data_IF_050085567873
#
_entry.id   IF_050085567873
#
_cell.length_a   1.000
_cell.length_b   1.000
_cell.length_c   1.000
_cell.angle_alpha   90.00
_cell.angle_beta   90.00
_cell.angle_gamma   90.00
#
_symmetry.space_group_name_H-M   'P 1'
#
loop_
_entity.id
_entity.type
_entity.pdbx_description
1 polymer ?
#
# COMPACT_ATOMS: atom_id res chain seq x y z
N UNK A 1 3.53 -3.86 -13.55
CA UNK A 1 4.91 -4.88 -12.94
C UNK A 1 4.16 -6.43 -11.91
N UNK A 2 4.25 -7.13 -12.45
CA UNK A 2 4.12 -8.07 -11.35
C UNK A 2 5.16 -8.70 -10.84
N UNK A 3 5.25 -8.66 -9.35
CA UNK A 3 6.26 -9.71 -8.83
C UNK A 3 6.23 -9.21 -7.37
N UNK A 4 6.70 -10.49 -6.44
CA UNK A 4 6.06 -10.73 -5.51
C UNK A 4 6.35 -9.72 -3.96
N UNK A 5 6.67 -8.33 -4.52
CA UNK A 5 6.92 -6.82 -3.94
C UNK A 5 5.29 -6.40 -3.80
N UNK A 6 4.41 -6.67 -4.87
CA UNK A 6 3.40 -6.29 -5.45
C UNK A 6 2.45 -6.84 -4.55
N UNK A 7 2.77 -8.24 -4.36
CA UNK A 7 1.46 -9.50 -3.38
C UNK A 7 1.59 -9.03 -2.04
N UNK A 8 2.77 -8.75 -1.42
CA UNK A 8 2.79 -8.10 -0.11
C UNK A 8 2.44 -6.59 -0.25
N UNK A 9 2.80 -5.72 -1.06
CA UNK A 9 1.91 -4.77 -0.49
C UNK A 9 -0.07 -4.96 -0.57
N UNK A 10 -0.44 -5.76 -1.23
CA UNK A 10 -1.92 -6.31 -1.49
C UNK A 10 -2.22 -6.63 0.26
N UNK A 11 -1.07 -7.17 0.64
CA UNK A 11 -1.33 -8.23 2.17
C UNK A 11 -1.24 -7.30 3.15
N UNK A 12 -0.36 -6.25 2.93
CA UNK A 12 -0.46 -5.15 4.03
C UNK A 12 -1.57 -3.88 3.82
N UNK A 13 -2.16 -3.90 2.41
CA UNK A 13 -3.26 -2.96 2.36
C UNK A 13 -4.70 -3.45 2.84
N UNK A 14 -4.53 -4.93 2.57
CA UNK A 14 -5.62 -5.73 2.96
C UNK A 14 -5.76 -5.37 4.84
N UNK A 15 -4.21 -5.90 5.39
CA UNK A 15 -4.21 -6.15 6.77
C UNK A 15 -4.16 -5.20 7.75
N UNK A 16 -3.41 -3.86 7.46
CA UNK A 16 -3.25 -2.67 8.23
C UNK A 16 -4.39 -1.76 7.32
N UNK A 17 -4.72 -1.66 6.53
CA UNK A 17 -5.42 -0.28 5.74
C UNK A 17 -7.14 -1.33 6.07
N UNK A 18 -7.40 -2.19 5.66
CA UNK A 18 -8.85 -2.52 5.66
C UNK A 18 -9.22 -3.11 4.19
N UNK A 19 -8.03 -3.13 3.18
CA UNK A 19 -8.69 -3.35 1.76
C UNK A 19 -8.86 -4.57 1.63
N UNK A 20 -9.55 -4.67 0.26
CA UNK A 20 -10.30 -6.28 0.00
C UNK A 20 -9.76 -6.24 -1.05
N UNK A 21 -8.38 -6.40 -1.34
CA UNK A 21 -7.80 -6.39 -2.47
C UNK A 21 -7.70 -7.93 -3.20
N UNK A 22 -7.48 -9.00 -4.22
CA UNK A 22 -6.85 -9.69 -4.38
C UNK A 22 -4.98 -9.63 -4.77
N UNK A 23 -4.89 -10.43 -3.71
CA UNK A 23 -3.32 -10.70 -3.59
C UNK A 23 -2.34 -11.73 -4.86
N UNK A 24 -3.09 -11.09 -5.79
CA UNK A 24 -2.03 -11.62 -7.31
C UNK A 24 -1.20 -11.20 -7.59
N UNK A 25 -0.37 -10.47 -7.00
CA UNK A 25 1.01 -9.89 -7.48
C UNK A 25 0.97 -8.73 -8.38
N UNK A 26 -0.07 -8.52 -8.92
CA UNK A 26 -0.58 -7.86 -9.90
C UNK A 26 -0.71 -5.88 -9.49
N UNK A 27 -0.18 -5.34 -10.06
CA UNK A 27 -0.34 -3.75 -9.90
C UNK A 27 -1.14 -3.51 -10.51
N UNK A 28 -2.39 -3.07 -10.46
CA UNK A 28 -3.95 -2.44 -10.67
C UNK A 28 -3.75 -1.26 -10.30
N UNK A 29 -4.68 -0.68 -10.62
CA UNK A 29 -5.49 0.61 -10.44
C UNK A 29 -6.15 0.38 -9.16
N UNK A 30 -6.57 -0.25 -8.54
CA UNK A 30 -7.21 -0.81 -6.61
C UNK A 30 -5.57 -1.13 -6.01
N UNK A 31 -4.67 -1.13 -6.17
CA UNK A 31 -3.53 -1.34 -5.57
C UNK A 31 -2.89 -0.03 -5.74
N UNK A 32 -2.70 0.53 -6.71
CA UNK A 32 -2.10 2.00 -7.00
C UNK A 32 -2.98 3.05 -5.86
N UNK A 33 -4.04 2.56 -5.84
CA UNK A 33 -5.12 3.89 -5.06
C UNK A 33 -4.99 3.35 -3.58
N UNK A 34 -4.74 2.46 -3.50
CA UNK A 34 -4.33 1.71 -1.59
C UNK A 34 -2.80 2.05 -1.34
N UNK A 35 -2.35 2.31 -2.25
CA UNK A 35 -0.95 3.02 -2.34
C UNK A 35 -0.75 4.21 -1.44
N UNK A 36 -1.69 5.46 -2.58
CA UNK A 36 -1.73 6.37 -2.90
C UNK A 36 -2.42 7.04 -1.59
N UNK A 37 -3.51 6.03 -0.97
CA UNK A 37 -4.30 6.44 -0.04
C UNK A 37 -3.09 6.51 1.39
N UNK A 38 -1.80 4.86 1.37
CA UNK A 38 -1.37 5.63 2.46
C UNK A 38 0.12 6.38 2.22
N UNK A 39 0.26 7.06 1.37
CA UNK A 39 1.42 7.69 1.25
C UNK A 39 0.44 9.61 1.77
N UNK A 40 -0.83 9.44 1.25
CA UNK A 40 -1.92 10.62 1.85
C UNK A 40 -1.59 10.86 2.95
N UNK A 41 -1.95 10.14 3.68
CA UNK A 41 -2.34 9.54 5.21
C UNK A 41 -1.06 9.57 5.65
N UNK A 42 0.44 9.53 5.20
CA UNK A 42 1.89 9.51 5.70
C UNK A 42 2.22 10.86 5.42
N UNK A 43 1.33 11.74 4.73
CA UNK A 43 2.37 12.64 4.60
C UNK A 43 3.04 13.12 3.90
N UNK A 44 3.17 11.94 2.36
CA UNK A 44 4.43 11.73 1.51
C UNK A 44 3.99 11.73 0.28
N UNK A 45 4.68 12.30 -1.00
CA UNK A 45 3.78 12.29 -2.25
C UNK A 45 3.36 11.14 -2.93
N UNK A 46 1.89 11.34 -2.86
CA UNK A 46 0.93 10.40 -3.58
C UNK A 46 1.44 9.52 -4.87
N UNK A 47 2.49 9.44 -5.23
CA UNK A 47 2.50 9.49 -6.77
C UNK A 47 2.30 7.72 -7.19
N UNK A 48 1.89 6.71 -6.37
CA UNK A 48 1.44 5.28 -6.74
C UNK A 48 2.64 4.42 -6.58
N UNK A 49 3.70 4.45 -6.47
CA UNK A 49 4.92 4.30 -6.47
C UNK A 49 5.21 3.73 -5.26
N UNK A 50 5.82 2.48 -5.45
CA UNK A 50 6.22 1.88 -3.75
C UNK A 50 7.64 1.93 -3.76
N UNK A 51 8.06 3.20 -3.25
CA UNK A 51 9.48 2.95 -3.21
C UNK A 51 9.86 2.65 -1.36
N UNK A 52 10.87 2.60 -0.78
CA UNK A 52 11.37 2.51 0.82
C UNK A 52 10.37 2.96 1.58
N UNK A 53 10.35 4.55 1.12
CA UNK A 53 9.09 5.23 2.25
C UNK A 53 7.87 4.96 2.54
N UNK A 54 7.69 4.16 0.88
CA UNK A 54 6.16 3.78 1.28
C UNK A 54 5.96 2.37 1.85
N UNK A 55 7.12 1.45 1.32
CA UNK A 55 6.94 0.49 2.30
C UNK A 55 6.72 0.68 3.81
N UNK A 56 7.76 1.34 4.44
CA UNK A 56 7.88 1.76 6.39
C UNK A 56 6.48 2.12 6.51
N UNK A 57 5.95 2.95 5.54
CA UNK A 57 4.16 2.70 6.54
C UNK A 57 3.49 1.77 5.97
N UNK A 58 3.49 0.70 4.63
CA UNK A 58 2.89 -0.02 4.58
C UNK A 58 2.72 -1.06 5.61
N UNK A 59 4.20 -1.00 6.22
CA UNK A 59 4.67 -2.01 7.33
C UNK A 59 4.37 -1.57 8.71
N UNK A 60 4.20 -0.16 8.68
CA UNK A 60 4.18 0.48 10.00
C UNK A 60 3.41 1.69 9.63
N UNK A 61 2.25 1.48 9.90
CA UNK A 61 0.77 2.25 9.77
C UNK A 61 1.21 3.14 11.20
N UNK A 62 1.31 4.30 10.59
CA UNK A 62 1.00 5.51 11.63
C UNK A 62 -0.09 5.23 12.39
N UNK A 63 -0.51 5.76 13.69
CA UNK A 63 -1.52 5.67 14.51
C UNK A 63 -3.12 6.08 13.74
N UNK A 64 -2.49 6.90 13.24
CA UNK A 64 -3.95 7.86 12.62
C UNK A 64 -4.57 7.21 11.20
N UNK A 65 -3.69 6.21 10.65
CA UNK A 65 -4.18 6.05 8.96
C UNK A 65 -3.72 4.58 9.15
N UNK A 66 -3.66 3.70 10.10
CA UNK A 66 -3.87 2.26 10.25
C UNK A 66 -5.30 2.06 11.33
N UNK A 67 -6.20 1.07 10.90
CA UNK A 67 -7.08 0.67 11.66
C UNK A 67 -6.79 0.10 13.05
#
# INVERSE_FOLDING_TARGET
MVGTNVGQVQCLLNHNYGYSLKEDGKFGPETELGVKAVQRCSGITADGKVGPNTWKYLDYPQRACGH
#
